data_IF_811677266141
#
_entry.id   IF_811677266141
#
_cell.length_a   1.000
_cell.length_b   1.000
_cell.length_c   1.000
_cell.angle_alpha   90.00
_cell.angle_beta   90.00
_cell.angle_gamma   90.00
#
_symmetry.space_group_name_H-M   'P 1'
#
loop_
_entity.id
_entity.type
_entity.pdbx_description
1 polymer ?
#
# COMPACT_ATOMS: atom_id res chain seq x y z
N UNK A 1 41.01 -14.84 -10.58
CA UNK A 1 39.33 -15.06 -10.33
C UNK A 1 38.90 -14.41 -9.06
N UNK A 2 37.68 -13.65 -8.89
CA UNK A 2 37.47 -13.16 -7.91
C UNK A 2 36.10 -13.27 -7.80
N UNK A 3 34.76 -13.84 -7.32
CA UNK A 3 33.41 -14.14 -7.63
C UNK A 3 33.14 -13.27 -6.66
N UNK A 4 32.47 -11.79 -6.48
CA UNK A 4 32.07 -11.01 -5.70
C UNK A 4 30.02 -11.25 -5.86
N UNK A 5 29.66 -12.60 -5.01
CA UNK A 5 28.23 -12.62 -5.26
C UNK A 5 27.59 -11.42 -3.99
N UNK A 6 26.94 -10.50 -4.96
CA UNK A 6 26.39 -9.28 -4.52
C UNK A 6 25.13 -10.47 -4.32
N UNK A 7 24.51 -10.42 -3.43
CA UNK A 7 23.10 -10.40 -2.49
C UNK A 7 22.13 -9.44 -4.24
N UNK A 8 21.11 -10.57 -4.32
CA UNK A 8 19.81 -9.62 -5.42
C UNK A 8 19.28 -8.84 -3.84
N UNK A 9 19.44 -7.89 -4.14
CA UNK A 9 19.40 -6.33 -3.91
C UNK A 9 17.56 -5.97 -4.39
N UNK A 10 16.86 -6.88 -4.02
CA UNK A 10 15.07 -6.55 -3.96
C UNK A 10 15.22 -4.95 -3.51
N UNK A 11 14.90 -4.08 -4.64
CA UNK A 11 15.16 -2.84 -4.12
C UNK A 11 14.49 -1.94 -2.84
N UNK A 12 14.90 -1.75 -1.98
CA UNK A 12 14.21 -0.76 -1.28
C UNK A 12 13.20 0.36 -1.69
N UNK A 13 11.83 0.42 -1.70
CA UNK A 13 11.06 1.12 -2.22
C UNK A 13 11.21 2.92 -1.64
N UNK A 14 11.82 3.68 -2.13
CA UNK A 14 11.71 4.55 -1.76
C UNK A 14 10.41 5.49 -2.26
N UNK A 15 9.99 6.27 -1.18
CA UNK A 15 8.75 7.28 -1.54
C UNK A 15 8.94 8.29 -1.62
N UNK A 16 8.46 9.06 -2.74
CA UNK A 16 8.82 11.10 -2.92
C UNK A 16 7.54 11.59 -3.35
N UNK A 17 7.80 13.08 -2.57
CA UNK A 17 6.92 13.63 -2.82
C UNK A 17 7.07 14.82 -3.75
N UNK A 18 6.03 15.11 -4.48
CA UNK A 18 6.55 16.53 -5.16
C UNK A 18 5.76 17.47 -5.09
N UNK A 19 6.69 18.63 -4.42
CA UNK A 19 5.95 19.97 -4.22
C UNK A 19 6.25 20.74 -5.13
N UNK A 20 5.61 22.03 -5.53
CA UNK A 20 6.50 23.04 -6.55
C UNK A 20 7.41 22.38 -7.63
N UNK A 21 7.23 21.06 -8.47
CA UNK A 21 7.91 20.93 -9.06
C UNK A 21 9.17 20.23 -8.73
N UNK A 22 9.43 20.24 -6.97
CA UNK A 22 10.81 19.52 -6.06
C UNK A 22 10.37 18.49 -5.81
N UNK A 23 11.04 17.40 -6.16
CA UNK A 23 10.97 15.98 -5.41
C UNK A 23 12.13 15.97 -4.05
N UNK A 24 10.89 15.79 -3.47
CA UNK A 24 11.56 15.25 -1.98
C UNK A 24 11.32 13.46 -1.60
N UNK A 25 12.76 12.89 -1.30
CA UNK A 25 12.28 11.75 -0.74
C UNK A 25 12.06 11.56 1.07
N UNK A 26 10.72 10.75 0.96
CA UNK A 26 9.79 10.84 2.04
C UNK A 26 10.76 9.77 3.32
N UNK A 27 11.56 10.63 4.87
CA UNK A 27 12.14 9.52 5.47
C UNK A 27 10.96 8.50 5.70
N UNK A 28 10.89 7.46 5.78
CA UNK A 28 9.32 6.45 6.22
C UNK A 28 9.82 5.58 7.34
N UNK A 29 9.63 5.27 8.32
CA UNK A 29 9.00 4.06 9.51
C UNK A 29 8.33 3.56 8.45
N UNK A 30 8.61 2.48 8.67
CA UNK A 30 7.74 1.31 7.74
C UNK A 30 6.62 1.93 7.51
N UNK A 31 5.75 1.80 9.14
CA UNK A 31 4.71 2.26 9.57
C UNK A 31 4.03 3.46 8.68
N UNK A 32 4.24 4.31 8.93
CA UNK A 32 4.23 5.44 8.08
C UNK A 32 4.27 5.73 6.41
N UNK A 33 5.01 5.07 6.01
CA UNK A 33 4.75 4.56 4.64
C UNK A 33 3.78 3.78 4.02
N UNK A 34 3.88 2.81 5.15
CA UNK A 34 1.88 1.49 4.94
C UNK A 34 1.04 2.39 4.94
N UNK A 35 0.61 3.24 6.07
CA UNK A 35 -0.19 4.13 6.02
C UNK A 35 -0.74 5.51 4.94
N UNK A 36 0.54 5.60 4.33
CA UNK A 36 0.82 6.71 2.72
C UNK A 36 0.37 5.90 1.67
N UNK A 37 0.66 4.51 1.74
CA UNK A 37 0.65 3.58 1.03
C UNK A 37 -1.02 3.41 0.44
N UNK A 38 -1.31 3.08 1.75
CA UNK A 38 -2.82 2.56 2.17
C UNK A 38 -3.68 3.73 1.43
N UNK A 39 -3.31 5.30 2.30
CA UNK A 39 -4.54 6.23 1.72
C UNK A 39 -4.03 6.28 0.00
N UNK A 40 -3.40 6.39 -0.32
CA UNK A 40 -2.69 6.89 -2.06
C UNK A 40 -3.79 5.81 -2.73
N UNK A 41 -3.83 4.06 -2.14
CA UNK A 41 -4.60 3.54 -3.01
C UNK A 41 -5.90 3.52 -2.88
N UNK A 42 -6.13 3.92 -1.50
CA UNK A 42 -7.86 3.87 -1.12
C UNK A 42 -8.53 5.25 -1.76
N UNK A 43 -7.39 6.34 -2.16
CA UNK A 43 -8.19 7.68 -2.33
C UNK A 43 -8.06 7.18 -4.76
N UNK A 44 -7.42 6.63 -4.94
CA UNK A 44 -7.30 6.18 -6.49
C UNK A 44 -7.71 4.66 -6.69
N UNK A 45 -8.20 4.33 -6.02
CA UNK A 45 -8.66 2.78 -5.73
C UNK A 45 -9.21 1.85 -6.86
N UNK A 46 -9.94 2.95 -7.84
CA UNK A 46 -10.71 2.68 -9.01
C UNK A 46 -10.45 2.54 -10.36
N UNK A 47 -9.70 3.40 -10.00
CA UNK A 47 -8.49 4.01 -11.52
C UNK A 47 -7.06 3.03 -11.29
N UNK A 48 -7.11 2.13 -10.18
CA UNK A 48 -5.70 1.68 -10.41
C UNK A 48 -5.94 0.02 -10.05
N UNK A 49 -7.18 -0.34 -9.81
CA UNK A 49 -7.37 -1.64 -9.27
C UNK A 49 -8.47 -1.86 -9.76
N UNK A 50 -9.09 -0.92 -10.80
CA UNK A 50 -10.91 -1.59 -10.95
C UNK A 50 -12.04 -1.90 -10.00
N UNK A 51 -11.53 -1.26 -8.98
CA UNK A 51 -12.06 -1.66 -7.10
C UNK A 51 -13.13 -0.42 -6.67
N UNK A 52 -14.42 -0.39 -6.70
CA UNK A 52 -15.10 0.80 -5.78
C UNK A 52 -14.72 0.58 -4.30
N UNK A 53 -13.92 1.66 -3.74
CA UNK A 53 -13.91 1.70 -1.91
C UNK A 53 -14.81 1.62 -1.40
N UNK A 54 -15.18 1.24 -0.28
CA UNK A 54 -15.97 1.14 0.42
C UNK A 54 -15.36 1.62 2.11
N UNK A 55 -14.90 0.97 2.65
CA UNK A 55 -14.40 1.45 4.16
C UNK A 55 -12.82 1.15 4.38
N UNK A 56 -11.84 1.80 5.06
CA UNK A 56 -10.97 2.01 5.55
C UNK A 56 -11.07 1.21 7.07
N UNK A 57 -10.20 0.47 7.36
CA UNK A 57 -9.79 -0.35 8.69
C UNK A 57 -11.61 -1.04 8.97
N UNK A 58 -11.80 -1.85 8.18
CA UNK A 58 -13.13 -2.41 8.22
C UNK A 58 -13.27 -3.56 9.58
N UNK A 59 -14.01 -3.38 10.28
CA UNK A 59 -14.13 -3.97 12.08
C UNK A 59 -15.00 -5.21 11.43
N UNK A 60 -14.22 -6.27 11.78
CA UNK A 60 -15.28 -7.80 11.40
C UNK A 60 -16.17 -7.88 12.55
N UNK A 61 -16.36 -7.08 13.51
CA UNK A 61 -17.37 -7.21 14.53
C UNK A 61 -17.09 -8.63 15.37
N UNK A 62 -17.60 -9.74 15.22
CA UNK A 62 -17.57 -10.71 15.88
C UNK A 62 -16.23 -11.53 15.90
N UNK A 63 -15.76 -11.42 14.54
CA UNK A 63 -14.64 -12.24 14.51
C UNK A 63 -12.99 -11.13 14.98
N UNK A 64 -13.59 -10.23 15.13
CA UNK A 64 -11.92 -9.60 16.43
C UNK A 64 -11.15 -9.19 15.35
N UNK A 65 -11.32 -9.44 13.98
CA UNK A 65 -10.26 -9.10 13.04
C UNK A 65 -11.04 -7.90 12.75
N UNK A 66 -9.82 -6.92 11.38
CA UNK A 66 -9.42 -5.57 10.85
C UNK A 66 -9.34 -6.11 9.50
N UNK A 67 -9.89 -5.29 8.82
CA UNK A 67 -9.34 -5.88 7.16
C UNK A 67 -9.07 -4.01 6.77
N UNK A 68 -7.82 -3.70 6.22
CA UNK A 68 -7.25 -2.33 6.20
C UNK A 68 -8.51 -1.63 4.73
N UNK A 69 -8.40 -2.48 4.10
CA UNK A 69 -9.55 -1.58 3.00
C UNK A 69 -10.15 -2.53 2.35
N UNK A 70 -11.48 -2.09 2.10
CA UNK A 70 -12.86 -3.18 2.06
C UNK A 70 -13.57 -2.16 0.27
N UNK A 71 -13.70 -2.90 -0.19
CA UNK A 71 -14.26 -2.81 -1.97
C UNK A 71 -15.02 -3.64 -2.59
N UNK A 72 -15.46 -2.96 -3.14
CA UNK A 72 -15.99 -3.85 -4.52
C UNK A 72 -15.55 -4.24 -6.03
N UNK A 73 -15.56 -4.96 -6.49
CA UNK A 73 -14.85 -5.29 -7.93
C UNK A 73 -16.36 -4.70 -9.01
N UNK A 74 -16.08 -4.81 -9.99
CA UNK A 74 -16.85 -4.88 -11.60
C UNK A 74 -18.36 -5.59 -11.37
N UNK A 75 -18.04 -6.81 -10.53
CA UNK A 75 -19.18 -7.71 -10.38
C UNK A 75 -20.12 -7.26 -9.02
N UNK A 76 -19.49 -6.38 -8.15
CA UNK A 76 -19.77 -6.11 -6.74
C UNK A 76 -19.55 -7.51 -6.25
N UNK A 77 -18.71 -7.97 -6.19
CA UNK A 77 -17.61 -9.40 -5.07
C UNK A 77 -16.99 -8.20 -4.43
N UNK A 78 -17.39 -8.88 -2.94
CA UNK A 78 -16.52 -8.42 -2.21
C UNK A 78 -14.89 -8.12 -2.34
N UNK A 79 -13.97 -6.95 -2.21
CA UNK A 79 -12.66 -7.52 -2.21
C UNK A 79 -11.96 -6.63 -0.82
N UNK A 80 -10.96 -7.66 -0.72
CA UNK A 80 -10.22 -7.42 0.73
C UNK A 80 -8.86 -6.96 0.73
N UNK A 81 -8.22 -5.53 0.27
CA UNK A 81 -6.92 -5.13 0.45
C UNK A 81 -6.17 -5.04 1.64
N UNK A 82 -4.94 -5.74 1.82
CA UNK A 82 -4.51 -5.67 3.07
C UNK A 82 -2.75 -5.14 2.35
N UNK A 83 -2.23 -4.13 3.39
CA UNK A 83 -0.80 -3.89 3.15
C UNK A 83 0.19 -3.78 4.32
N UNK A 84 1.24 -4.31 3.78
CA UNK A 84 2.24 -4.77 4.42
C UNK A 84 3.70 -4.18 4.22
N UNK A 85 4.29 -4.07 5.74
CA UNK A 85 5.52 -3.71 4.95
C UNK A 85 6.54 -5.37 4.75
N UNK A 86 7.00 -5.09 3.85
CA UNK A 86 8.30 -6.25 3.31
C UNK A 86 9.50 -6.04 4.17
N UNK A 87 9.38 -6.73 5.49
CA UNK A 87 10.71 -7.08 6.01
C UNK A 87 11.75 -7.28 4.99
#
# INVERSE_FOLDING_TARGET
>A
MAQIAGANEVGDLKAFRVVDGQVREIPGSSVALERQLQTLIEANMEAMLGIRFLATEYATGRHRGRIDSLGLDENGTPVIVEFTDRR
#
